data_IF_137155037629
#
_entry.id   IF_137155037629
#
_cell.length_a   1.000
_cell.length_b   1.000
_cell.length_c   1.000
_cell.angle_alpha   90.00
_cell.angle_beta   90.00
_cell.angle_gamma   90.00
#
_symmetry.space_group_name_H-M   'P 1'
#
loop_
_entity.id
_entity.type
_entity.pdbx_description
1 polymer ?
#
# COMPACT_ATOMS: atom_id res chain seq x y z
N UNK A 1 6.67 -20.53 27.77
CA UNK A 1 7.27 -22.20 27.45
C UNK A 1 6.65 -22.52 26.21
N UNK A 2 7.52 -23.29 25.73
CA UNK A 2 7.07 -24.01 24.46
C UNK A 2 7.70 -25.25 24.29
N UNK A 3 6.95 -25.84 24.69
CA UNK A 3 7.06 -27.28 24.25
C UNK A 3 7.43 -28.05 23.40
N UNK A 4 9.33 -28.49 23.73
CA UNK A 4 9.92 -29.35 23.12
C UNK A 4 8.91 -30.46 22.52
N UNK A 5 8.53 -30.29 20.85
CA UNK A 5 7.85 -31.63 20.50
C UNK A 5 9.13 -32.96 20.27
N UNK A 6 8.61 -33.98 21.45
CA UNK A 6 9.15 -35.40 21.20
C UNK A 6 9.31 -35.66 19.64
N UNK A 7 10.27 -36.18 18.96
CA UNK A 7 9.89 -36.99 17.63
C UNK A 7 9.62 -38.15 17.83
N UNK A 8 8.58 -37.99 17.17
CA UNK A 8 7.53 -39.08 16.75
C UNK A 8 8.07 -40.41 15.93
N UNK A 9 8.56 -41.30 16.50
CA UNK A 9 9.21 -42.48 16.32
C UNK A 9 8.07 -42.90 15.29
N UNK A 10 8.08 -43.35 14.41
CA UNK A 10 7.52 -44.33 13.11
C UNK A 10 7.52 -45.73 13.27
N UNK A 11 6.90 -46.45 13.57
CA UNK A 11 6.47 -47.98 14.10
C UNK A 11 6.63 -48.54 12.89
N UNK A 12 7.83 -48.94 12.30
CA UNK A 12 8.29 -49.92 11.35
C UNK A 12 9.33 -49.97 10.87
N UNK A 13 10.68 -50.61 11.58
CA UNK A 13 11.40 -51.40 11.28
C UNK A 13 12.69 -50.81 10.32
N UNK A 14 13.13 -49.95 9.81
CA UNK A 14 13.80 -49.09 9.19
C UNK A 14 14.56 -48.39 10.16
N UNK A 15 15.88 -48.37 10.00
CA UNK A 15 17.08 -47.64 10.61
C UNK A 15 17.13 -46.32 9.45
N UNK A 16 16.62 -45.62 10.32
CA UNK A 16 16.91 -43.76 9.66
C UNK A 16 18.32 -43.21 10.44
N UNK A 17 18.92 -42.75 9.25
CA UNK A 17 20.12 -41.86 9.84
C UNK A 17 19.81 -40.63 9.17
N UNK A 18 20.64 -39.41 10.03
CA UNK A 18 20.36 -38.20 9.42
C UNK A 18 21.74 -37.30 9.19
N UNK A 19 21.61 -36.60 8.37
CA UNK A 19 22.81 -36.55 7.73
C UNK A 19 22.88 -34.95 7.81
N UNK A 20 23.48 -34.13 8.17
CA UNK A 20 23.49 -32.41 8.26
C UNK A 20 25.12 -32.18 8.77
N UNK A 21 25.30 -30.82 8.28
CA UNK A 21 26.48 -30.02 8.53
C UNK A 21 26.54 -29.11 10.07
N UNK A 22 27.31 -29.66 10.85
CA UNK A 22 27.48 -28.48 11.97
C UNK A 22 28.46 -27.50 11.89
N UNK A 23 28.69 -26.17 12.98
CA UNK A 23 28.93 -24.79 12.54
C UNK A 23 30.36 -25.01 12.27
N UNK A 24 31.02 -26.38 12.32
CA UNK A 24 32.51 -26.37 12.00
C UNK A 24 32.41 -26.55 10.52
N UNK A 25 31.50 -26.90 9.43
CA UNK A 25 31.23 -27.23 8.12
C UNK A 25 31.26 -29.02 8.28
N UNK A 26 31.39 -29.96 9.13
CA UNK A 26 31.56 -31.25 9.29
C UNK A 26 30.62 -31.76 8.76
N UNK A 27 30.32 -32.77 7.75
CA UNK A 27 29.37 -33.31 7.36
C UNK A 27 29.11 -35.03 8.61
N UNK A 28 28.14 -34.80 9.69
CA UNK A 28 27.96 -35.78 10.25
C UNK A 28 26.81 -36.52 10.00
N UNK A 29 26.83 -37.80 10.53
CA UNK A 29 26.00 -38.54 10.49
C UNK A 29 24.91 -39.23 11.58
N UNK A 30 23.77 -39.09 11.84
CA UNK A 30 23.56 -39.43 13.36
C UNK A 30 21.72 -40.10 13.44
N UNK A 31 22.01 -41.43 13.81
CA UNK A 31 21.03 -41.80 14.04
C UNK A 31 19.99 -41.72 15.01
N UNK A 32 20.43 -40.33 16.50
CA UNK A 32 19.77 -40.20 17.16
C UNK A 32 18.81 -38.55 16.61
N UNK A 33 18.92 -38.35 15.26
CA UNK A 33 18.37 -37.45 15.16
C UNK A 33 19.27 -36.10 14.45
N UNK A 34 18.45 -34.86 14.12
CA UNK A 34 19.19 -33.86 13.38
C UNK A 34 19.11 -32.68 15.39
N UNK A 35 20.45 -31.98 15.73
CA UNK A 35 20.53 -31.36 16.59
C UNK A 35 19.23 -29.58 16.69
N UNK A 36 18.58 -29.66 17.78
CA UNK A 36 17.73 -28.13 17.30
C UNK A 36 18.25 -27.20 16.47
N UNK A 37 19.64 -26.84 16.92
CA UNK A 37 20.42 -25.99 16.01
C UNK A 37 20.85 -25.84 14.77
N UNK A 38 21.06 -27.34 14.20
CA UNK A 38 21.21 -27.39 12.71
C UNK A 38 19.94 -27.75 11.76
N UNK A 39 18.80 -28.08 12.44
CA UNK A 39 17.62 -28.46 12.12
C UNK A 39 17.28 -27.47 10.84
N UNK A 40 17.54 -25.82 11.20
CA UNK A 40 17.14 -24.99 10.31
C UNK A 40 18.00 -24.60 8.59
N UNK A 41 19.29 -25.23 8.28
CA UNK A 41 20.14 -25.24 8.14
C UNK A 41 20.20 -26.49 7.05
N UNK A 42 19.22 -27.59 7.15
CA UNK A 42 18.84 -28.71 6.21
C UNK A 42 19.35 -29.85 6.76
N UNK A 43 19.13 -30.30 6.34
CA UNK A 43 19.46 -32.18 6.37
C UNK A 43 18.82 -33.27 6.07
N UNK A 44 19.73 -34.52 5.43
CA UNK A 44 19.41 -35.31 4.62
C UNK A 44 19.41 -37.19 5.46
N UNK A 45 17.76 -37.31 4.92
CA UNK A 45 17.92 -38.56 5.81
C UNK A 45 18.16 -39.99 5.10
N UNK A 46 18.66 -40.98 5.85
CA UNK A 46 19.67 -41.50 4.77
C UNK A 46 18.49 -43.11 5.08
N UNK A 47 18.65 -43.98 4.98
CA UNK A 47 18.59 -45.17 5.18
C UNK A 47 19.33 -46.29 5.54
N UNK A 48 19.51 -47.72 5.90
CA UNK A 48 20.08 -48.16 6.45
C UNK A 48 21.55 -48.50 5.11
N UNK A 49 21.41 -48.10 4.16
CA UNK A 49 22.20 -48.18 3.34
C UNK A 49 23.03 -47.51 3.41
N UNK A 50 23.16 -46.13 3.96
CA UNK A 50 23.06 -44.70 2.87
C UNK A 50 22.52 -43.72 2.36
N UNK A 51 21.95 -44.83 1.62
CA UNK A 51 20.87 -43.97 0.63
C UNK A 51 19.99 -42.47 0.35
N UNK A 52 19.85 -41.46 0.14
CA UNK A 52 18.91 -40.19 0.82
C UNK A 52 17.73 -40.83 0.48
N UNK A 53 16.89 -40.65 1.32
CA UNK A 53 14.94 -40.98 1.16
C UNK A 53 14.78 -40.27 1.18
N UNK A 54 15.00 -39.16 1.81
CA UNK A 54 14.51 -37.66 1.83
C UNK A 54 15.11 -36.91 2.17
N UNK A 55 15.35 -35.48 1.90
CA UNK A 55 15.85 -34.24 1.94
C UNK A 55 15.12 -32.78 2.27
N UNK A 56 15.74 -32.31 3.62
CA UNK A 56 14.91 -30.89 4.39
C UNK A 56 15.70 -30.39 3.86
N UNK A 57 14.92 -29.12 2.91
CA UNK A 57 15.88 -27.91 2.75
C UNK A 57 16.34 -26.84 3.67
N UNK A 58 17.22 -26.02 3.80
CA UNK A 58 17.06 -25.25 4.49
C UNK A 58 16.29 -24.06 4.81
N UNK A 59 15.76 -23.89 6.17
CA UNK A 59 15.02 -22.92 7.08
C UNK A 59 15.17 -21.75 5.64
N UNK A 60 13.87 -20.94 4.90
CA UNK A 60 14.05 -19.30 4.23
C UNK A 60 14.88 -18.60 5.17
N UNK A 61 15.69 -17.71 4.55
CA UNK A 61 16.35 -17.07 5.47
C UNK A 61 15.58 -15.29 5.62
N UNK A 62 15.59 -14.69 6.67
CA UNK A 62 14.55 -13.66 6.55
C UNK A 62 14.49 -12.44 5.14
N UNK A 63 15.59 -12.39 4.54
CA UNK A 63 15.87 -11.86 2.80
C UNK A 63 14.52 -12.30 1.85
N UNK A 64 15.07 -13.72 2.10
CA UNK A 64 13.83 -14.83 1.26
C UNK A 64 12.59 -14.38 1.58
N UNK A 65 12.40 -14.70 3.05
CA UNK A 65 11.07 -14.31 3.59
C UNK A 65 10.52 -13.13 3.22
N UNK A 66 11.05 -12.34 3.22
CA UNK A 66 10.56 -10.79 2.70
C UNK A 66 10.55 -10.84 1.29
N UNK A 67 11.75 -11.31 0.24
CA UNK A 67 11.11 -11.25 -1.00
C UNK A 67 9.72 -12.82 -1.36
N UNK A 68 9.58 -13.46 -0.44
CA UNK A 68 8.45 -14.09 -0.70
C UNK A 68 7.03 -13.67 -0.55
N UNK A 69 7.04 -12.60 0.64
CA UNK A 69 6.04 -11.40 0.54
C UNK A 69 5.69 -10.54 -0.43
N UNK A 70 6.85 -9.57 -1.17
CA UNK A 70 7.01 -9.13 -2.22
C UNK A 70 6.32 -9.38 -3.61
N UNK A 71 6.74 -10.73 -3.73
CA UNK A 71 6.26 -11.18 -4.52
C UNK A 71 4.56 -12.22 -4.57
N UNK A 72 4.37 -12.32 -3.36
CA UNK A 72 2.61 -12.58 -3.16
C UNK A 72 2.20 -11.30 -3.33
N UNK A 73 2.47 -10.11 -2.33
CA UNK A 73 2.03 -8.64 -2.90
C UNK A 73 1.80 -8.45 -4.28
N UNK A 74 2.73 -8.41 -4.87
CA UNK A 74 2.88 -7.99 -6.22
C UNK A 74 2.05 -8.76 -7.52
N UNK A 75 1.75 -10.44 -6.99
CA UNK A 75 1.09 -11.36 -7.31
C UNK A 75 -0.34 -10.76 -7.18
N UNK A 76 -0.65 -10.67 -5.92
CA UNK A 76 -2.11 -10.00 -5.72
C UNK A 76 -2.65 -8.70 -6.29
N UNK A 77 -1.64 -7.50 -5.98
CA UNK A 77 -2.29 -6.60 -6.65
C UNK A 77 -2.18 -6.78 -8.32
N UNK A 78 -1.24 -8.12 -9.09
CA UNK A 78 -1.60 -7.87 -10.37
C UNK A 78 -3.10 -9.07 -11.42
N UNK A 79 -3.56 -9.66 -10.36
CA UNK A 79 -4.73 -10.20 -10.39
C UNK A 79 -5.73 -9.13 -10.01
N UNK A 80 -5.69 -8.57 -9.14
CA UNK A 80 -6.60 -6.95 -8.92
C UNK A 80 -6.34 -6.19 -10.39
N UNK A 81 -5.68 -5.72 -10.58
CA UNK A 81 -5.48 -5.35 -11.99
C UNK A 81 -6.56 -5.69 -12.99
N UNK A 82 -6.24 -7.44 -13.53
CA UNK A 82 -6.77 -8.13 -14.21
C UNK A 82 -8.18 -8.27 -14.24
N UNK A 83 -8.57 -8.49 -12.90
CA UNK A 83 -10.16 -7.56 -12.45
C UNK A 83 -11.17 -6.62 -12.85
N UNK A 84 -10.00 -5.70 -12.88
CA UNK A 84 -10.70 -4.84 -12.88
C UNK A 84 -11.05 -4.19 -13.98
N UNK A 85 -9.69 -4.83 -15.32
CA UNK A 85 -9.69 -4.29 -16.36
C UNK A 85 -9.33 -5.12 -17.27
N UNK A 86 -9.88 -4.61 -18.92
CA UNK A 86 -9.70 -5.85 -19.53
C UNK A 86 -8.40 -4.97 -20.73
N UNK A 87 -8.43 -4.44 -20.58
CA UNK A 87 -7.94 -3.55 -21.69
C UNK A 87 -6.66 -2.15 -21.36
N UNK A 88 -5.65 -2.01 -22.31
CA UNK A 88 -4.93 -0.91 -21.62
C UNK A 88 -5.69 0.35 -21.82
N UNK A 89 -6.94 0.07 -22.57
CA UNK A 89 -7.90 1.98 -22.90
C UNK A 89 -8.79 1.64 -21.82
N UNK A 90 -9.03 0.56 -21.23
CA UNK A 90 -9.73 0.64 -20.01
C UNK A 90 -9.58 1.10 -18.51
N UNK A 91 -8.26 1.29 -18.71
CA UNK A 91 -7.81 1.63 -17.38
C UNK A 91 -7.51 3.27 -17.58
N UNK A 92 -7.30 3.77 -19.30
CA UNK A 92 -7.09 4.67 -19.55
C UNK A 92 -8.74 5.78 -19.30
N UNK A 93 -9.72 4.87 -19.81
CA UNK A 93 -11.27 5.32 -19.32
C UNK A 93 -11.26 5.16 -17.70
N UNK A 94 -11.16 4.88 -17.22
CA UNK A 94 -11.42 4.89 -15.77
C UNK A 94 -10.90 6.05 -15.13
N UNK A 95 -9.23 6.46 -15.67
CA UNK A 95 -8.43 7.94 -15.29
C UNK A 95 -9.15 8.99 -15.83
N UNK A 96 -9.85 9.00 -17.34
CA UNK A 96 -10.58 9.93 -17.33
C UNK A 96 -11.55 10.36 -16.39
N UNK A 97 -12.51 9.47 -16.32
CA UNK A 97 -13.64 9.09 -15.58
C UNK A 97 -13.34 10.09 -13.81
N UNK A 98 -12.34 9.80 -13.45
CA UNK A 98 -11.83 9.78 -11.82
C UNK A 98 -11.50 11.64 -12.10
N UNK A 99 -10.61 11.95 -13.25
CA UNK A 99 -10.16 13.09 -13.23
C UNK A 99 -11.34 14.04 -13.78
N UNK A 100 -12.07 13.65 -14.51
CA UNK A 100 -13.13 14.58 -14.87
C UNK A 100 -14.10 14.74 -13.59
N UNK A 101 -14.42 13.59 -12.35
CA UNK A 101 -14.93 13.64 -11.38
C UNK A 101 -14.11 14.90 -10.61
N UNK A 102 -12.59 14.36 -10.34
CA UNK A 102 -12.18 15.82 -9.10
C UNK A 102 -11.95 16.85 -9.86
N UNK A 103 -12.03 17.15 -11.34
CA UNK A 103 -12.06 18.43 -12.32
C UNK A 103 -13.74 19.41 -12.07
N UNK A 104 -14.08 18.60 -12.38
CA UNK A 104 -15.86 18.95 -11.39
C UNK A 104 -16.52 19.55 -10.31
N UNK A 105 -15.55 18.72 -9.24
CA UNK A 105 -15.25 19.55 -7.42
C UNK A 105 -14.65 20.46 -7.58
N UNK A 106 -13.70 20.45 -8.20
CA UNK A 106 -12.47 21.43 -8.18
C UNK A 106 -13.06 23.05 -9.28
N UNK A 107 -13.65 22.66 -9.94
CA UNK A 107 -14.96 23.73 -10.54
C UNK A 107 -15.94 24.23 -9.71
N UNK A 108 -16.85 23.32 -8.96
CA UNK A 108 -17.62 24.11 -8.17
C UNK A 108 -17.18 24.39 -6.82
N UNK A 109 -16.05 24.26 -6.28
CA UNK A 109 -15.19 24.83 -5.60
C UNK A 109 -14.91 26.25 -5.76
N UNK A 110 -14.48 26.56 -6.97
CA UNK A 110 -14.05 27.62 -7.33
C UNK A 110 -14.83 28.74 -7.91
N UNK A 111 -16.02 27.82 -8.29
CA UNK A 111 -17.44 28.86 -8.25
C UNK A 111 -17.73 29.65 -6.97
N UNK A 112 -18.05 28.86 -5.98
CA UNK A 112 -18.48 29.18 -4.93
C UNK A 112 -17.33 30.08 -3.99
N UNK A 113 -15.64 29.74 -4.29
CA UNK A 113 -14.67 30.94 -3.85
C UNK A 113 -14.85 31.80 -4.36
N UNK A 114 -15.17 32.26 -6.06
CA UNK A 114 -15.93 33.53 -6.44
C UNK A 114 -16.86 34.38 -5.83
N UNK A 115 -18.22 33.87 -5.75
CA UNK A 115 -19.22 33.45 -4.75
C UNK A 115 -19.34 34.68 -3.84
N UNK A 116 -18.44 33.78 -2.77
CA UNK A 116 -18.07 34.60 -1.59
C UNK A 116 -16.83 35.52 -1.46
N UNK A 117 -15.73 35.35 -2.66
CA UNK A 117 -15.38 37.07 -2.87
C UNK A 117 -16.02 38.29 -3.31
N UNK A 118 -17.22 38.20 -3.98
CA UNK A 118 -17.94 38.85 -4.36
C UNK A 118 -18.54 39.56 -2.96
N UNK A 119 -19.31 38.20 -2.28
CA UNK A 119 -19.82 39.26 -1.13
C UNK A 119 -19.03 39.40 -0.07
N UNK A 120 -18.25 39.04 0.10
CA UNK A 120 -16.71 39.90 0.86
C UNK A 120 -16.55 41.52 0.33
N UNK A 121 -16.48 41.21 -0.85
CA UNK A 121 -16.29 42.79 -1.33
C UNK A 121 -17.39 43.78 -1.24
N UNK A 122 -18.78 43.09 -1.31
CA UNK A 122 -20.25 44.20 -1.01
C UNK A 122 -20.11 44.48 0.36
N UNK A 123 -19.44 43.75 1.28
CA UNK A 123 -19.45 43.35 3.22
C UNK A 123 -18.40 44.29 3.25
N UNK A 124 -17.28 44.81 2.75
CA UNK A 124 -16.53 45.45 2.88
C UNK A 124 -16.43 46.81 2.12
N UNK A 125 -16.90 46.83 1.25
CA UNK A 125 -17.93 48.37 0.82
C UNK A 125 -18.42 49.02 1.86
N UNK A 126 -19.31 48.36 2.37
CA UNK A 126 -20.72 48.71 3.15
C UNK A 126 -19.76 49.08 4.53
N UNK A 127 -18.85 48.25 5.08
CA UNK A 127 -17.79 48.75 6.07
C UNK A 127 -17.44 50.03 6.37
N UNK A 128 -16.28 50.40 4.71
CA UNK A 128 -16.01 51.51 4.54
C UNK A 128 -16.61 52.42 4.14
N UNK A 129 -18.43 52.35 4.01
CA UNK A 129 -19.24 53.02 4.38
C UNK A 129 -19.74 54.17 5.49
N UNK A 130 -19.62 52.98 6.56
CA UNK A 130 -19.91 53.03 7.66
C UNK A 130 -19.07 53.96 8.14
N UNK A 131 -17.37 53.99 8.08
CA UNK A 131 -15.83 54.53 8.35
C UNK A 131 -16.09 55.85 7.96
N UNK A 132 -16.14 55.81 6.72
CA UNK A 132 -17.05 57.23 5.62
C UNK A 132 -17.42 58.15 6.46
N UNK A 133 -18.71 57.43 7.22
CA UNK A 133 -19.34 58.57 7.93
C UNK A 133 -19.42 58.49 9.16
N UNK A 134 -18.58 58.21 9.60
CA UNK A 134 -17.98 58.59 11.32
C UNK A 134 -18.94 57.51 12.07
N UNK A 135 -19.19 56.37 11.66
CA UNK A 135 -20.00 55.59 12.12
C UNK A 135 -19.04 54.40 12.60
N UNK A 136 -19.29 53.60 13.77
CA UNK A 136 -18.86 52.46 14.39
C UNK A 136 -19.14 50.95 13.02
N UNK A 137 -18.24 50.53 12.81
CA UNK A 137 -19.09 49.44 11.84
C UNK A 137 -19.63 48.30 12.94
N UNK A 138 -20.87 48.15 12.18
CA UNK A 138 -21.72 47.49 13.54
C UNK A 138 -20.76 45.56 13.58
N UNK A 139 -21.07 45.17 14.95
CA UNK A 139 -20.48 44.09 15.25
C UNK A 139 -20.70 42.76 14.38
N UNK A 140 -22.27 42.64 13.71
CA UNK A 140 -22.33 41.77 13.09
C UNK A 140 -21.71 41.47 11.28
N UNK A 141 -21.94 42.93 10.92
CA UNK A 141 -20.78 42.90 9.80
C UNK A 141 -19.41 42.32 10.04
N UNK A 142 -18.83 42.65 11.37
CA UNK A 142 -17.78 42.31 11.54
C UNK A 142 -17.36 40.40 11.59
N UNK A 143 -18.89 40.07 12.18
CA UNK A 143 -18.30 38.64 12.62
C UNK A 143 -19.08 37.79 10.65
N UNK A 144 -19.98 38.53 9.78
CA UNK A 144 -19.38 38.22 8.46
C UNK A 144 -18.60 38.38 7.73
N UNK A 145 -18.04 39.09 7.92
CA UNK A 145 -16.64 39.38 7.30
C UNK A 145 -15.68 37.71 7.64
N UNK A 146 -15.65 37.91 8.84
CA UNK A 146 -14.57 37.07 9.80
C UNK A 146 -15.10 35.56 9.41
N UNK A 147 -16.65 35.40 9.27
CA UNK A 147 -17.11 33.61 8.73
C UNK A 147 -16.98 33.37 7.16
N UNK A 148 -16.82 34.57 6.26
CA UNK A 148 -16.36 34.86 4.49
C UNK A 148 -14.77 33.98 4.67
N UNK A 149 -14.10 35.03 5.82
CA UNK A 149 -12.74 34.73 5.57
C UNK A 149 -12.36 33.03 5.78
N UNK A 150 -12.83 32.88 6.68
CA UNK A 150 -12.81 31.06 7.52
C UNK A 150 -13.53 30.12 6.20
N UNK A 151 -14.23 30.34 5.45
CA UNK A 151 -14.90 29.43 4.26
C UNK A 151 -13.94 30.19 3.39
N UNK A 152 -13.66 30.94 2.79
CA UNK A 152 -12.71 31.23 1.98
C UNK A 152 -11.35 30.23 2.00
N UNK A 153 -10.22 30.58 3.45
CA UNK A 153 -9.55 29.37 3.63
C UNK A 153 -9.91 28.19 3.41
N UNK A 154 -10.80 27.45 3.93
CA UNK A 154 -12.00 26.23 3.78
C UNK A 154 -12.01 25.58 2.20
N UNK A 155 -12.46 27.05 1.34
CA UNK A 155 -12.50 26.49 -0.07
C UNK A 155 -11.19 26.28 -0.69
N UNK A 156 -10.02 27.23 -0.13
CA UNK A 156 -8.82 27.14 -1.21
C UNK A 156 -7.92 25.93 -0.54
N UNK A 157 -8.42 25.29 0.76
CA UNK A 157 -7.91 24.03 1.13
C UNK A 157 -8.40 22.82 0.08
N UNK A 158 -9.84 23.31 0.34
CA UNK A 158 -10.21 22.11 -0.45
C UNK A 158 -9.63 21.82 -1.94
N UNK A 159 -10.24 23.49 -2.82
CA UNK A 159 -9.06 23.14 -3.98
C UNK A 159 -7.95 22.87 -4.18
N UNK A 160 -7.05 23.08 -3.25
CA UNK A 160 -5.45 22.78 -3.31
C UNK A 160 -5.75 21.02 -3.14
N UNK A 161 -6.74 20.44 -2.27
CA UNK A 161 -6.72 19.13 -2.09
C UNK A 161 -7.29 18.06 -3.29
N UNK A 162 -8.14 18.78 -3.98
CA UNK A 162 -8.40 18.15 -5.42
C UNK A 162 -7.30 18.29 -6.67
N UNK A 163 -6.76 19.08 -6.75
CA UNK A 163 -5.27 19.50 -7.31
C UNK A 163 -4.52 18.32 -6.88
N UNK A 164 -4.15 18.33 -5.80
CA UNK A 164 -3.43 17.15 -4.87
C UNK A 164 -3.83 15.73 -5.32
N UNK A 165 -5.10 15.51 -5.08
CA UNK A 165 -5.57 14.55 -5.45
C UNK A 165 -5.83 14.20 -7.19
N UNK A 166 -5.79 15.05 -8.57
CA UNK A 166 -5.83 14.70 -9.21
C UNK A 166 -4.56 14.23 -9.76
N UNK A 167 -3.27 15.09 -9.25
CA UNK A 167 -1.94 14.50 -9.14
C UNK A 167 -1.71 13.13 -8.99
N UNK A 168 -2.24 12.59 -7.69
CA UNK A 168 -2.31 11.66 -7.32
C UNK A 168 -2.61 10.25 -8.18
N UNK A 169 -3.91 10.88 -8.99
CA UNK A 169 -4.76 9.52 -9.27
C UNK A 169 -4.10 9.95 -10.63
N UNK A 170 -3.94 10.91 -11.35
CA UNK A 170 -2.53 10.86 -12.38
C UNK A 170 -1.39 9.63 -12.23
N UNK A 171 -1.06 9.84 -11.56
CA UNK A 171 0.20 8.84 -11.30
C UNK A 171 0.07 7.53 -10.99
N UNK A 172 -1.02 6.89 -10.10
CA UNK A 172 -1.43 5.79 -9.80
C UNK A 172 -2.08 5.63 -11.31
N UNK A 173 -2.71 6.58 -11.84
CA UNK A 173 -3.53 5.38 -13.38
C UNK A 173 -2.58 4.96 -14.33
N UNK A 174 -1.14 5.75 -14.60
CA UNK A 174 -0.17 5.57 -15.45
C UNK A 174 0.96 4.80 -14.89
N UNK A 175 1.01 4.04 -13.16
CA UNK A 175 1.37 2.99 -13.13
C UNK A 175 0.90 1.95 -13.34
N UNK A 176 -0.72 1.93 -12.77
CA UNK A 176 -0.87 0.79 -13.27
C UNK A 176 -1.41 0.31 -14.58
N UNK A 177 -1.46 1.12 -15.85
CA UNK A 177 -1.59 1.09 -17.15
C UNK A 177 0.01 0.27 -17.38
N UNK A 178 1.08 0.84 -16.97
CA UNK A 178 2.50 0.62 -17.11
C UNK A 178 2.37 -1.15 -17.25
N UNK A 179 2.26 -1.52 -15.50
CA UNK A 179 1.71 -2.60 -14.79
C UNK A 179 0.98 -3.46 -15.72
N UNK A 180 0.18 -2.92 -16.28
CA UNK A 180 -1.36 -3.78 -16.95
C UNK A 180 -0.78 -4.39 -18.59
N UNK A 181 -0.23 -3.52 -19.02
CA UNK A 181 0.52 -3.56 -20.36
C UNK A 181 1.71 -4.51 -20.04
N UNK A 182 2.11 -4.69 -19.23
CA UNK A 182 2.95 -5.78 -18.55
C UNK A 182 2.94 -7.18 -18.41
N UNK A 183 1.76 -6.75 -17.75
CA UNK A 183 0.97 -7.99 -17.63
C UNK A 183 -0.33 -9.23 -18.59
N UNK A 184 -0.68 -7.99 -19.19
CA UNK A 184 -1.40 -8.53 -20.47
C UNK A 184 -0.56 -8.77 -21.98
N UNK A 185 0.67 -8.58 -22.01
CA UNK A 185 1.26 -8.24 -23.09
C UNK A 185 1.81 -9.76 -23.15
N UNK A 186 1.99 -10.56 -22.13
CA UNK A 186 3.45 -11.69 -21.61
C UNK A 186 2.25 -12.92 -21.90
N UNK A 187 1.06 -12.63 -22.69
CA UNK A 187 1.03 -13.98 -23.54
C UNK A 187 1.11 -14.72 -25.09
#
# INVERSE_FOLDING_TARGET
MIAAGKPVASPGGAVEMYRYVDDRGITVIDRLGVPPQYIGKGYQVLNDQGRVIREVPPAPTAAEIEQRKADAARASSDQQLMRMYTSVEDVDRARDRKLAELDGLASVAKGNLQSLKTQQANLQARAADQERAGRQVPDDLVAQLSNLRSDEQRLQQDIARYQQLRTQAQNSFAADRARFAQISGGN
#
